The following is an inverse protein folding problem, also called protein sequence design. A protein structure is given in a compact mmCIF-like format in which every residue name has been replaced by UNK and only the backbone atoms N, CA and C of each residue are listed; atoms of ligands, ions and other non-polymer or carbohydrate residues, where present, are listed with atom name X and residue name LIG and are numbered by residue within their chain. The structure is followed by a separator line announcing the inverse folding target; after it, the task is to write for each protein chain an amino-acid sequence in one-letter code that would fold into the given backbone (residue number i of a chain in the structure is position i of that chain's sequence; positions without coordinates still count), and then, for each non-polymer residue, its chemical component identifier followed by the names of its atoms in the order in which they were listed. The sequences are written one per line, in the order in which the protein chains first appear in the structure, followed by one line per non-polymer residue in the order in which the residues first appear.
data_IF_089880490517
#
_entry.id   IF_089880490517
#
_cell.length_a   1.000
_cell.length_b   1.000
_cell.length_c   1.000
_cell.angle_alpha   90.00
_cell.angle_beta   90.00
_cell.angle_gamma   90.00
#
_symmetry.space_group_name_H-M   'P 1'
#
loop_
_entity.id
_entity.type
_entity.pdbx_description
1 polymer ?
#
# COMPACT_ATOMS: atom_id res chain seq x y z
N UNK A 1 3.70 -13.18 -21.16
CA UNK A 1 3.24 -13.49 -20.33
C UNK A 1 2.94 -12.63 -19.66
N UNK A 2 4.62 -12.06 -18.55
CA UNK A 2 4.70 -11.37 -17.09
C UNK A 2 4.24 -10.31 -17.61
N UNK A 3 4.59 -9.52 -18.18
CA UNK A 3 3.92 -7.75 -18.90
C UNK A 3 3.16 -7.39 -19.19
N UNK A 4 2.19 -8.67 -19.46
CA UNK A 4 0.93 -8.92 -19.86
C UNK A 4 0.22 -8.59 -18.72
N UNK A 5 0.86 -9.71 -17.86
CA UNK A 5 0.37 -9.45 -16.64
C UNK A 5 0.41 -8.60 -15.61
N UNK A 6 1.09 -7.55 -16.18
CA UNK A 6 1.87 -6.87 -14.95
C UNK A 6 2.17 -7.08 -13.47
N UNK A 7 3.17 -8.57 -13.79
CA UNK A 7 3.38 -8.86 -12.61
C UNK A 7 5.10 -8.38 -11.89
N UNK A 8 4.96 -8.21 -10.70
CA UNK A 8 5.82 -7.53 -10.23
C UNK A 8 7.49 -7.76 -10.28
N UNK A 9 8.29 -7.31 -10.28
CA UNK A 9 10.39 -7.40 -10.68
C UNK A 9 10.25 -8.71 -9.71
N UNK A 10 11.21 -10.05 -10.45
CA UNK A 10 11.75 -10.78 -9.27
C UNK A 10 12.98 -10.68 -8.93
N UNK A 11 13.04 -10.64 -7.68
CA UNK A 11 14.42 -10.76 -7.23
C UNK A 11 15.02 -11.93 -6.16
N UNK A 12 14.03 -13.47 -6.84
CA UNK A 12 14.66 -14.24 -5.89
C UNK A 12 14.93 -15.30 -6.57
N UNK A 13 15.63 -16.46 -6.42
CA UNK A 13 16.85 -17.51 -7.56
C UNK A 13 15.02 -18.34 -8.13
N UNK A 14 14.74 -18.73 -7.39
CA UNK A 14 13.15 -19.33 -8.07
C UNK A 14 11.96 -18.65 -8.40
N UNK A 15 11.92 -17.34 -8.43
CA UNK A 15 10.76 -16.91 -8.60
C UNK A 15 10.57 -16.97 -9.76
N UNK A 16 10.97 -17.15 -11.14
CA UNK A 16 10.91 -17.24 -12.34
C UNK A 16 10.11 -18.56 -12.94
N UNK A 17 9.83 -19.51 -11.73
CA UNK A 17 9.43 -20.87 -11.98
C UNK A 17 7.63 -20.69 -11.59
N UNK A 18 7.12 -19.87 -10.51
CA UNK A 18 6.43 -19.75 -10.14
C UNK A 18 5.33 -18.69 -11.52
N UNK A 19 6.54 -17.84 -12.13
CA UNK A 19 5.93 -16.78 -13.06
C UNK A 19 5.59 -17.77 -14.35
N UNK A 20 6.33 -19.10 -14.40
CA UNK A 20 6.31 -19.48 -15.60
C UNK A 20 4.75 -20.50 -15.28
N UNK A 21 4.79 -21.11 -14.33
CA UNK A 21 3.21 -21.81 -13.71
C UNK A 21 2.11 -20.58 -13.98
N UNK A 22 2.26 -19.60 -13.66
CA UNK A 22 1.07 -18.37 -13.83
C UNK A 22 0.81 -18.09 -14.92
N UNK A 23 1.71 -18.25 -15.93
CA UNK A 23 1.86 -18.25 -17.13
C UNK A 23 0.95 -19.55 -17.81
N UNK A 24 1.75 -20.61 -17.56
CA UNK A 24 1.06 -21.90 -17.84
C UNK A 24 -0.30 -21.66 -17.94
N UNK A 25 -0.63 -21.10 -16.35
CA UNK A 25 -2.41 -21.53 -16.12
C UNK A 25 -3.43 -20.44 -17.16
N UNK A 26 -2.87 -19.24 -17.39
CA UNK A 26 -3.15 -18.67 -18.03
C UNK A 26 -3.52 -18.89 -19.51
N UNK A 27 -2.07 -19.00 -19.91
CA UNK A 27 -2.83 -19.64 -21.27
C UNK A 27 -3.75 -20.73 -21.62
N UNK A 28 -4.22 -22.24 -20.44
CA UNK A 28 -4.98 -22.88 -20.43
C UNK A 28 -6.35 -22.21 -20.19
N UNK A 29 -6.17 -21.04 -19.12
CA UNK A 29 -7.12 -20.77 -19.00
C UNK A 29 -8.21 -19.83 -20.39
N UNK A 30 -7.50 -19.07 -20.96
CA UNK A 30 -7.46 -18.65 -22.57
C UNK A 30 -8.09 -19.57 -23.54
N UNK A 31 -7.42 -20.56 -23.66
CA UNK A 31 -7.60 -21.54 -24.38
C UNK A 31 -9.55 -21.88 -23.84
N UNK A 32 -9.75 -22.36 -22.91
CA UNK A 32 -10.70 -22.84 -22.01
C UNK A 32 -11.73 -21.65 -22.37
N UNK A 33 -11.10 -20.38 -22.06
CA UNK A 33 -12.15 -19.43 -22.38
C UNK A 33 -12.95 -19.22 -23.51
N UNK A 34 -11.82 -19.02 -24.83
CA UNK A 34 -12.16 -19.44 -26.34
C UNK A 34 -12.81 -20.59 -26.57
N UNK A 35 -12.69 -21.34 -26.28
CA UNK A 35 -13.46 -23.12 -26.49
C UNK A 35 -14.69 -23.39 -26.10
N UNK A 36 -15.11 -22.24 -24.67
CA UNK A 36 -16.28 -22.53 -24.43
C UNK A 36 -17.35 -21.20 -24.61
N UNK A 37 -16.57 -20.55 -25.23
CA UNK A 37 -17.19 -19.33 -25.91
C UNK A 37 -17.95 -19.51 -26.84
N UNK A 38 -16.52 -20.22 -28.14
CA UNK A 38 -17.43 -20.78 -29.33
C UNK A 38 -18.61 -21.91 -28.75
N UNK A 39 -18.38 -22.71 -28.29
CA UNK A 39 -19.19 -23.73 -27.70
C UNK A 39 -20.45 -22.82 -27.35
N UNK A 40 -20.92 -22.45 -26.83
CA UNK A 40 -21.78 -21.42 -26.13
C UNK A 40 -22.39 -20.44 -27.11
N UNK A 41 -21.70 -19.61 -28.27
CA UNK A 41 -22.40 -19.10 -29.27
C UNK A 41 -22.75 -20.18 -30.55
N UNK A 42 -22.53 -20.74 -30.42
CA UNK A 42 -22.79 -22.50 -31.29
C UNK A 42 -23.68 -22.88 -31.22
N UNK A 43 -23.90 -22.65 -29.63
CA UNK A 43 -25.05 -23.74 -29.09
C UNK A 43 -26.66 -22.70 -29.47
N UNK A 44 -26.04 -21.21 -28.79
CA UNK A 44 -27.40 -20.65 -29.19
C UNK A 44 -27.63 -20.02 -30.09
N UNK A 45 -26.59 -20.22 -31.58
CA UNK A 45 -26.91 -20.39 -32.95
C UNK A 45 -27.69 -21.79 -33.37
N UNK A 46 -27.74 -22.38 -33.08
CA UNK A 46 -27.77 -23.97 -33.56
C UNK A 46 -29.57 -24.33 -32.65
N UNK A 47 -29.41 -24.12 -31.40
CA UNK A 47 -31.00 -24.35 -30.85
C UNK A 47 -31.73 -22.62 -30.94
N UNK A 48 -31.44 -22.06 -31.59
CA UNK A 48 -32.73 -20.91 -31.65
C UNK A 48 -33.59 -21.28 -33.03
N UNK A 49 -35.30 -20.90 -32.21
CA UNK A 49 -36.18 -21.17 -32.68
C UNK A 49 -36.46 -21.07 -34.16
N UNK A 50 -35.86 -20.07 -34.79
CA UNK A 50 -35.58 -20.20 -36.22
C UNK A 50 -34.87 -21.31 -37.11
N UNK A 51 -34.04 -22.02 -35.97
CA UNK A 51 -33.33 -23.29 -36.60
C UNK A 51 -33.34 -24.37 -36.31
N UNK A 52 -34.09 -24.49 -35.31
CA UNK A 52 -34.27 -25.25 -34.66
C UNK A 52 -35.79 -25.53 -33.99
N UNK A 53 -37.36 -25.44 -34.82
CA UNK A 53 -38.48 -24.98 -34.21
C UNK A 53 -39.23 -26.06 -33.17
N UNK A 54 -38.55 -27.44 -33.43
CA UNK A 54 -38.91 -28.23 -32.76
C UNK A 54 -38.02 -28.46 -31.53
N UNK A 55 -38.25 -29.03 -30.29
CA UNK A 55 -37.76 -29.61 -29.17
C UNK A 55 -37.06 -30.80 -29.55
N UNK A 56 -36.17 -31.28 -29.19
CA UNK A 56 -35.75 -32.43 -29.56
C UNK A 56 -35.24 -32.52 -27.52
N UNK A 57 -36.53 -33.58 -26.75
CA UNK A 57 -36.63 -33.89 -25.73
C UNK A 57 -35.43 -35.15 -25.35
N UNK A 58 -35.28 -35.94 -25.98
CA UNK A 58 -34.44 -37.49 -25.77
C UNK A 58 -32.52 -37.44 -25.45
N UNK A 59 -32.34 -35.84 -25.53
CA UNK A 59 -31.13 -35.55 -25.35
C UNK A 59 -29.98 -36.10 -25.87
N UNK A 60 -28.66 -35.75 -25.47
CA UNK A 60 -27.71 -36.61 -26.35
C UNK A 60 -27.49 -38.10 -25.26
N UNK A 61 -27.12 -38.85 -26.50
CA UNK A 61 -26.90 -40.36 -26.02
C UNK A 61 -25.78 -40.93 -26.74
N UNK A 62 -24.81 -39.96 -27.32
CA UNK A 62 -23.03 -40.63 -27.13
C UNK A 62 -22.39 -40.42 -26.34
N UNK A 63 -21.63 -41.12 -25.74
CA UNK A 63 -20.58 -41.23 -24.56
C UNK A 63 -19.59 -39.55 -25.11
N UNK A 64 -19.52 -39.09 -25.85
CA UNK A 64 -18.43 -37.84 -26.62
C UNK A 64 -18.13 -37.15 -25.02
N UNK A 65 -19.45 -36.41 -24.29
CA UNK A 65 -19.46 -35.79 -22.98
C UNK A 65 -18.78 -36.26 -21.74
N UNK A 66 -18.77 -37.72 -21.55
CA UNK A 66 -18.11 -38.97 -20.91
C UNK A 66 -16.63 -38.83 -21.03
N UNK A 67 -16.34 -38.77 -22.29
CA UNK A 67 -14.67 -39.04 -22.49
C UNK A 67 -13.90 -37.46 -22.71
N UNK A 68 -15.12 -37.12 -23.24
CA UNK A 68 -14.19 -35.42 -22.01
C UNK A 68 -13.85 -35.04 -20.87
N UNK A 69 -14.89 -35.14 -20.27
CA UNK A 69 -14.86 -35.45 -19.00
C UNK A 69 -13.74 -35.96 -18.26
N UNK A 70 -13.76 -37.10 -18.52
CA UNK A 70 -12.34 -38.08 -18.31
C UNK A 70 -10.86 -37.63 -18.85
N UNK A 71 -11.04 -36.84 -19.96
CA UNK A 71 -10.01 -36.56 -20.52
C UNK A 71 -9.74 -35.13 -19.62
N UNK A 72 -10.64 -34.18 -19.11
CA UNK A 72 -10.02 -32.96 -18.61
C UNK A 72 -9.70 -33.52 -17.11
N UNK A 73 -10.06 -34.27 -16.73
CA UNK A 73 -9.83 -34.90 -15.11
C UNK A 73 -8.19 -35.28 -15.31
N UNK A 74 -7.92 -36.29 -16.39
CA UNK A 74 -6.99 -37.05 -16.26
C UNK A 74 -5.89 -35.60 -16.94
N UNK A 75 -6.15 -34.76 -17.55
CA UNK A 75 -5.46 -33.66 -17.66
C UNK A 75 -4.91 -32.46 -15.94
N UNK A 76 -5.86 -32.34 -15.70
CA UNK A 76 -5.85 -31.63 -14.67
C UNK A 76 -5.16 -32.52 -13.50
N UNK A 77 -5.40 -33.87 -13.29
CA UNK A 77 -4.50 -34.62 -12.38
C UNK A 77 -2.74 -34.82 -13.08
N UNK A 78 -2.78 -34.63 -14.41
CA UNK A 78 -1.29 -34.28 -14.73
C UNK A 78 -0.95 -33.23 -14.35
N UNK A 79 -1.41 -32.33 -14.41
CA UNK A 79 -1.11 -30.59 -14.21
C UNK A 79 -0.47 -30.56 -12.54
N UNK A 80 -1.24 -31.03 -12.23
CA UNK A 80 -1.57 -31.19 -10.31
C UNK A 80 -0.43 -31.57 -10.19
N UNK A 81 -0.24 -32.94 -10.46
CA UNK A 81 1.01 -34.09 -10.02
C UNK A 81 1.90 -33.70 -10.38
N UNK A 82 2.30 -33.60 -11.98
CA UNK A 82 3.77 -33.37 -12.47
C UNK A 82 4.27 -31.88 -12.24
N UNK A 83 3.74 -31.06 -12.06
CA UNK A 83 3.57 -29.24 -12.24
C UNK A 83 3.81 -28.84 -10.61
N UNK A 84 2.38 -28.39 -10.38
CA UNK A 84 1.85 -27.60 -9.24
C UNK A 84 2.92 -28.42 -7.59
N UNK A 85 2.51 -29.77 -7.42
CA UNK A 85 3.41 -30.44 -6.72
C UNK A 85 4.50 -30.62 -6.80
N UNK A 86 5.52 -30.68 -7.19
CA UNK A 86 6.94 -30.35 -6.93
C UNK A 86 7.09 -28.78 -7.06
N UNK A 87 6.38 -27.98 -7.55
CA UNK A 87 6.30 -26.23 -7.66
C UNK A 87 6.57 -25.79 -6.11
N UNK A 88 5.50 -26.88 -5.45
CA UNK A 88 5.20 -26.90 -4.25
C UNK A 88 5.71 -27.27 -2.68
N UNK A 89 6.50 -28.69 -3.51
CA UNK A 89 7.55 -29.33 -2.30
C UNK A 89 8.79 -28.51 -2.81
N UNK A 90 9.27 -28.10 -3.30
CA UNK A 90 10.66 -27.50 -3.23
C UNK A 90 10.36 -26.30 -2.01
N UNK A 91 9.14 -25.47 -2.08
CA UNK A 91 9.31 -23.88 -1.32
C UNK A 91 9.08 -24.81 -0.26
N UNK A 92 7.99 -25.61 0.37
CA UNK A 92 7.36 -26.60 1.49
C UNK A 92 8.16 -27.18 2.30
N UNK A 93 8.91 -28.26 1.31
CA UNK A 93 9.47 -29.47 2.04
C UNK A 93 11.14 -29.42 2.19
N UNK A 94 11.17 -29.02 0.93
CA UNK A 94 13.00 -28.79 0.78
C UNK A 94 13.36 -27.58 1.50
N UNK A 95 13.64 -27.78 2.46
CA UNK A 95 14.67 -26.34 3.14
C UNK A 95 15.98 -26.62 2.85
N UNK A 96 16.87 -25.16 2.63
CA UNK A 96 18.25 -25.19 2.55
C UNK A 96 18.93 -25.63 3.96
N UNK A 97 20.35 -25.79 3.95
CA UNK A 97 20.81 -25.80 5.09
C UNK A 97 20.66 -24.91 6.27
N UNK A 98 20.46 -24.91 7.47
CA UNK A 98 20.52 -23.74 8.47
C UNK A 98 21.62 -23.05 8.58
N UNK A 99 22.94 -23.81 8.72
CA UNK A 99 24.53 -23.56 8.77
C UNK A 99 24.83 -22.33 7.28
N UNK A 100 24.13 -22.62 6.13
CA UNK A 100 24.35 -21.45 5.39
C UNK A 100 23.12 -20.58 5.22
N UNK A 101 22.23 -20.69 5.84
CA UNK A 101 21.15 -19.61 5.38
C UNK A 101 21.26 -18.46 6.88
N UNK A 102 20.70 -17.37 6.47
CA UNK A 102 20.02 -15.99 7.21
C UNK A 102 19.03 -16.59 7.92
N UNK A 103 18.91 -17.00 9.41
CA UNK A 103 17.90 -17.38 10.17
C UNK A 103 17.26 -16.24 10.54
N UNK A 104 15.72 -15.46 10.70
CA UNK A 104 15.21 -14.56 11.32
C UNK A 104 13.90 -15.32 11.57
N UNK A 105 13.28 -14.70 12.90
CA UNK A 105 11.93 -15.06 13.58
C UNK A 105 11.22 -13.58 12.94
N UNK A 106 9.39 -13.58 12.06
CA UNK A 106 9.17 -12.63 12.21
C UNK A 106 7.69 -12.76 12.98
N UNK A 107 7.18 -11.92 13.86
CA UNK A 107 6.14 -12.06 14.71
C UNK A 107 5.06 -11.03 14.21
N UNK A 108 3.81 -11.60 13.71
CA UNK A 108 3.05 -10.50 12.97
C UNK A 108 1.98 -9.64 14.20
N UNK A 109 1.75 -8.57 14.14
CA UNK A 109 0.70 -7.99 15.38
C UNK A 109 -0.30 -7.10 14.55
N UNK A 110 -1.17 -6.74 15.31
CA UNK A 110 -2.07 -5.30 14.67
C UNK A 110 -1.77 -4.19 14.88
N UNK A 111 -0.22 -3.50 14.17
CA UNK A 111 -0.55 -3.30 12.52
C UNK A 111 1.14 -3.47 12.15
N UNK A 112 1.70 -4.41 12.65
CA UNK A 112 3.03 -4.20 12.89
C UNK A 112 3.97 -5.48 12.25
N UNK A 113 5.12 -5.37 11.77
CA UNK A 113 5.87 -6.71 11.73
C UNK A 113 6.94 -6.40 12.75
N UNK A 114 7.47 -7.68 13.40
CA UNK A 114 8.62 -7.42 14.69
C UNK A 114 9.39 -8.70 14.04
N UNK A 115 10.64 -7.74 13.47
CA UNK A 115 11.76 -9.03 13.12
C UNK A 115 12.86 -9.68 14.29
N UNK A 116 13.17 -10.49 14.67
CA UNK A 116 13.65 -10.79 15.74
C UNK A 116 15.11 -11.61 14.63
N UNK A 117 16.15 -11.24 15.03
CA UNK A 117 17.59 -11.68 14.45
C UNK A 117 18.09 -12.36 15.21
N UNK A 118 18.68 -13.78 15.89
CA UNK A 118 19.46 -14.38 16.62
C UNK A 118 20.84 -13.83 16.76
N UNK A 119 21.43 -12.67 16.78
CA UNK A 119 22.77 -12.16 17.11
C UNK A 119 23.63 -12.82 16.63
N UNK A 120 24.93 -12.70 16.95
CA UNK A 120 26.42 -13.56 16.65
C UNK A 120 26.36 -15.07 17.04
N UNK A 121 25.53 -14.73 18.44
CA UNK A 121 25.39 -16.44 18.54
C UNK A 121 24.91 -17.35 18.11
N UNK A 122 23.75 -16.94 16.73
CA UNK A 122 23.47 -17.61 16.02
C UNK A 122 21.84 -18.26 16.98
N UNK A 123 21.29 -18.16 18.28
CA UNK A 123 20.66 -18.55 18.90
C UNK A 123 19.61 -17.24 19.14
N UNK A 124 18.26 -17.76 19.42
CA UNK A 124 16.97 -16.81 19.52
C UNK A 124 17.17 -17.08 21.27
N UNK A 125 17.11 -16.09 21.91
CA UNK A 125 16.96 -16.06 23.68
C UNK A 125 15.11 -16.06 23.49
N UNK A 126 15.21 -16.52 24.73
CA UNK A 126 13.82 -16.85 25.10
C UNK A 126 12.90 -15.92 25.24
N UNK A 127 11.59 -15.73 25.10
CA UNK A 127 10.25 -14.46 25.29
C UNK A 127 9.82 -15.27 26.05
N UNK A 128 8.93 -14.50 26.53
CA UNK A 128 7.82 -14.59 27.69
C UNK A 128 6.88 -13.16 27.52
N UNK A 129 5.79 -13.71 27.58
CA UNK A 129 4.48 -13.22 27.54
C UNK A 129 4.34 -11.68 28.35
N UNK A 130 4.77 -12.53 29.06
CA UNK A 130 4.60 -10.99 30.37
C UNK A 130 5.70 -9.87 30.07
N UNK A 131 6.65 -10.10 29.51
CA UNK A 131 7.59 -9.05 29.12
C UNK A 131 7.28 -8.43 28.53
N UNK A 132 6.20 -8.48 27.76
CA UNK A 132 5.73 -8.16 26.21
C UNK A 132 5.15 -6.05 26.56
N UNK A 133 5.55 -5.46 26.42
CA UNK A 133 5.62 -4.11 26.21
C UNK A 133 5.75 -3.20 24.87
N UNK A 134 5.45 -1.75 25.07
CA UNK A 134 5.84 -0.78 23.37
C UNK A 134 7.49 -0.92 23.49
N UNK A 135 8.06 -1.16 24.08
CA UNK A 135 9.50 -0.84 23.71
C UNK A 135 10.32 -3.15 23.56
N UNK A 136 9.26 -3.60 23.94
CA UNK A 136 10.12 -4.83 23.80
C UNK A 136 8.59 -5.92 23.35
N UNK A 137 8.40 -5.95 22.08
CA UNK A 137 7.33 -6.41 21.23
C UNK A 137 6.68 -7.21 20.89
N UNK A 138 7.96 -8.03 21.43
CA UNK A 138 8.18 -9.57 21.40
C UNK A 138 8.03 -10.30 22.76
N UNK A 139 8.56 -9.52 24.00
CA UNK A 139 8.72 -9.67 24.83
C UNK A 139 10.15 -10.94 25.14
N UNK A 140 11.22 -10.53 24.71
CA UNK A 140 12.50 -11.11 24.80
C UNK A 140 13.05 -10.62 26.35
N UNK A 141 13.62 -11.86 26.69
CA UNK A 141 14.07 -11.97 28.42
C UNK A 141 15.71 -11.25 28.12
N UNK A 142 15.79 -10.22 28.45
CA UNK A 142 17.37 -9.98 28.37
C UNK A 142 17.89 -10.00 29.11
N UNK A 143 17.73 -11.18 30.51
CA UNK A 143 18.20 -11.81 30.98
C UNK A 143 18.58 -13.22 31.05
N UNK A 144 18.08 -13.77 29.98
CA UNK A 144 18.59 -15.00 28.74
C UNK A 144 19.99 -14.44 28.19
N UNK A 145 20.80 -15.63 28.93
CA UNK A 145 21.99 -15.42 27.73
C UNK A 145 22.43 -14.66 26.46
N UNK A 146 21.26 -15.99 25.42
CA UNK A 146 21.57 -16.18 24.34
C UNK A 146 20.40 -15.10 23.92
N UNK A 147 19.67 -14.08 24.84
CA UNK A 147 18.74 -12.83 24.53
C UNK A 147 19.97 -11.04 24.45
N UNK A 148 21.05 -11.43 24.55
CA UNK A 148 21.77 -10.57 25.18
C UNK A 148 22.45 -9.87 23.79
N UNK A 149 22.55 -10.47 22.51
CA UNK A 149 22.47 -10.11 21.45
C UNK A 149 21.98 -9.95 20.24
N UNK A 150 20.27 -10.47 20.72
CA UNK A 150 19.50 -10.71 19.92
C UNK A 150 19.03 -9.29 18.87
N UNK A 151 18.87 -8.90 18.18
CA UNK A 151 18.14 -7.86 17.73
C UNK A 151 16.58 -7.99 17.41
N UNK A 152 16.62 -6.50 17.16
CA UNK A 152 15.06 -6.35 16.74
C UNK A 152 14.55 -5.34 16.24
N UNK A 153 14.43 -5.50 15.06
CA UNK A 153 13.84 -3.99 14.10
C UNK A 153 12.29 -4.07 14.20
N UNK A 154 11.31 -3.12 13.97
CA UNK A 154 10.12 -3.26 13.86
C UNK A 154 9.85 -2.28 11.82
N UNK A 155 8.84 -3.68 11.23
CA UNK A 155 8.43 -3.29 10.18
C UNK A 155 9.98 -2.93 9.16
N UNK A 156 10.95 -3.35 9.36
CA UNK A 156 12.24 -3.56 8.58
C UNK A 156 12.98 -4.95 8.75
N UNK A 157 12.71 -5.79 7.37
CA UNK A 157 13.65 -7.03 7.65
C UNK A 157 15.25 -6.60 6.60
N UNK A 158 16.26 -6.74 6.88
CA UNK A 158 17.48 -6.71 6.66
C UNK A 158 17.83 -7.95 6.44
N UNK A 159 18.81 -8.44 4.82
CA UNK A 159 19.08 -9.65 4.43
C UNK A 159 20.16 -9.77 3.60
N UNK A 160 21.31 -10.74 3.49
CA UNK A 160 21.84 -10.24 2.72
C UNK A 160 22.02 -10.97 1.77
N UNK A 161 22.13 -10.60 0.95
CA UNK A 161 22.14 -11.21 -1.01
C UNK A 161 22.70 -12.44 -1.35
N UNK A 162 22.36 -13.30 -2.34
CA UNK A 162 22.66 -14.67 -2.60
C UNK A 162 23.09 -15.68 -1.65
N UNK A 163 22.29 -15.41 -0.22
CA UNK A 163 22.03 -15.99 1.07
C UNK A 163 20.82 -16.98 0.84
N UNK A 164 20.63 -18.15 1.40
CA UNK A 164 19.21 -18.16 1.39
C UNK A 164 18.59 -18.07 3.16
N UNK A 165 17.24 -17.40 3.00
CA UNK A 165 17.07 -16.89 4.00
C UNK A 165 15.55 -17.46 4.81
N UNK A 166 15.48 -18.75 6.47
CA UNK A 166 14.53 -19.38 6.46
C UNK A 166 14.03 -18.23 7.34
N UNK A 167 12.58 -18.01 7.55
CA UNK A 167 11.93 -17.24 8.28
C UNK A 167 11.18 -18.20 9.27
N UNK A 168 11.07 -18.27 10.62
CA UNK A 168 10.50 -18.62 11.76
C UNK A 168 8.98 -17.76 12.23
N UNK A 169 8.10 -18.08 11.37
CA UNK A 169 5.90 -16.90 11.39
C UNK A 169 5.94 -17.02 12.11
N UNK A 170 5.25 -16.33 12.84
CA UNK A 170 4.34 -16.39 13.89
C UNK A 170 3.44 -15.37 13.91
N UNK A 171 2.31 -15.07 14.76
CA UNK A 171 1.80 -13.97 14.99
C UNK A 171 1.56 -14.21 16.48
N UNK A 172 1.10 -12.75 17.13
CA UNK A 172 0.77 -12.38 18.63
C UNK A 172 -0.97 -12.44 18.81
N UNK A 173 -1.34 -12.11 18.33
CA UNK A 173 -3.11 -11.94 18.13
C UNK A 173 -3.85 -13.12 17.19
N UNK A 174 -4.05 -11.83 15.95
CA UNK A 174 -4.96 -12.45 14.87
C UNK A 174 -3.97 -13.48 13.72
N UNK A 175 -4.54 -13.90 13.00
CA UNK A 175 -4.66 -14.75 11.58
C UNK A 175 -3.38 -13.50 10.64
N UNK A 176 -2.37 -13.66 10.17
CA UNK A 176 -1.58 -12.47 9.40
C UNK A 176 -1.30 -13.38 8.04
N UNK A 177 -1.00 -12.83 6.95
CA UNK A 177 -0.39 -13.48 5.78
C UNK A 177 1.17 -12.49 5.86
N UNK A 178 2.15 -13.09 5.95
CA UNK A 178 3.28 -12.07 5.18
C UNK A 178 4.03 -12.87 3.83
N UNK A 179 4.02 -11.25 3.49
CA UNK A 179 4.29 -11.48 1.46
C UNK A 179 4.90 -10.88 1.18
N UNK A 180 5.92 -11.38 0.13
CA UNK A 180 7.37 -10.98 -0.29
C UNK A 180 7.17 -10.72 -1.98
N UNK A 181 6.27 -10.03 -2.49
CA UNK A 181 5.70 -10.09 -4.09
C UNK A 181 6.97 -10.45 -5.08
N UNK A 182 7.79 -9.11 -4.60
CA UNK A 182 9.21 -9.23 -5.55
C UNK A 182 9.99 -10.44 -5.31
N UNK A 183 9.91 -11.60 -4.01
CA UNK A 183 10.58 -12.20 -3.75
C UNK A 183 9.53 -13.81 -3.94
N UNK A 184 8.66 -13.45 -4.51
CA UNK A 184 7.48 -14.90 -4.95
C UNK A 184 7.60 -15.58 -3.75
N UNK A 185 7.79 -14.99 -2.48
CA UNK A 185 7.34 -15.98 -0.87
C UNK A 185 5.90 -15.50 -0.39
N UNK A 186 5.59 -16.07 0.00
CA UNK A 186 4.26 -16.24 1.10
C UNK A 186 3.87 -17.11 1.96
N UNK A 187 3.42 -16.94 3.21
CA UNK A 187 2.80 -17.90 4.10
C UNK A 187 2.29 -17.26 5.28
N UNK A 188 1.40 -18.00 5.52
CA UNK A 188 0.14 -17.53 6.95
C UNK A 188 0.35 -17.45 8.01
N UNK A 189 1.10 -16.21 8.88
CA UNK A 189 1.16 -16.49 10.38
C UNK A 189 0.13 -16.37 11.17
N UNK A 190 0.28 -17.97 11.76
CA UNK A 190 -0.47 -18.05 13.17
C UNK A 190 -0.34 -17.78 14.13
N UNK A 191 -0.65 -17.44 15.31
CA UNK A 191 -1.47 -17.83 16.60
C UNK A 191 -0.78 -18.76 16.80
N UNK A 192 0.23 -18.85 17.79
CA UNK A 192 0.41 -20.16 19.01
C UNK A 192 1.41 -21.19 18.11
N UNK A 193 1.74 -20.69 16.35
CA UNK A 193 2.77 -21.46 15.43
C UNK A 193 4.03 -20.56 15.14
N UNK A 194 4.94 -21.67 15.35
CA UNK A 194 5.92 -20.99 14.30
C UNK A 194 5.72 -21.47 13.03
N UNK A 195 5.43 -20.98 11.76
CA UNK A 195 6.00 -22.13 10.43
C UNK A 195 6.94 -21.52 9.72
N UNK A 196 7.70 -22.20 9.29
CA UNK A 196 9.21 -22.00 8.91
C UNK A 196 8.52 -21.75 7.32
N UNK A 197 9.26 -20.84 6.45
CA UNK A 197 9.20 -20.51 5.03
C UNK A 197 10.82 -19.99 4.75
N UNK A 198 11.06 -20.15 3.66
CA UNK A 198 12.38 -19.67 2.81
C UNK A 198 11.93 -19.12 1.84
N UNK A 199 13.18 -18.48 1.06
CA UNK A 199 13.42 -17.61 0.11
C UNK A 199 15.08 -17.82 -0.25
N UNK A 200 15.75 -17.16 -1.84
CA UNK A 200 16.90 -16.81 -1.89
C UNK A 200 16.83 -15.79 -2.31
N UNK A 201 17.16 -14.51 -1.55
CA UNK A 201 17.05 -13.23 -2.99
C UNK A 201 18.57 -13.01 -4.01
N UNK A 202 18.68 -12.97 -5.39
CA UNK A 202 19.40 -12.49 -5.92
C UNK A 202 20.11 -11.54 -6.27
N UNK A 203 19.41 -10.23 -6.08
CA UNK A 203 19.16 -9.15 -6.44
C UNK A 203 19.19 -7.96 -4.95
N UNK A 204 20.40 -7.00 -5.10
CA UNK A 204 20.18 -6.02 -3.88
C UNK A 204 18.71 -5.32 -3.84
N UNK A 205 18.79 -4.53 -2.57
CA UNK A 205 17.59 -3.56 -3.08
C UNK A 205 18.11 -2.18 -4.05
N UNK A 206 19.06 -1.85 -4.07
CA UNK A 206 19.42 -0.66 -4.84
C UNK A 206 19.07 -1.56 -6.53
N UNK A 207 19.50 -3.07 -6.92
CA UNK A 207 19.78 -3.78 -8.16
C UNK A 207 17.56 -3.45 -8.59
N UNK A 208 17.16 -3.98 -7.42
CA UNK A 208 15.61 -3.96 -7.73
C UNK A 208 15.44 -2.68 -8.09
N UNK A 209 15.82 -1.58 -7.52
CA UNK A 209 15.91 0.08 -7.07
C UNK A 209 16.33 0.68 -8.65
N UNK A 210 16.74 0.11 -9.40
CA UNK A 210 17.68 0.17 -10.64
C UNK A 210 17.00 -0.16 -11.59
N UNK A 211 15.88 -1.14 -11.76
CA UNK A 211 15.15 -1.84 -12.58
C UNK A 211 14.07 -1.22 -12.50
N UNK A 212 13.78 -0.10 -11.08
CA UNK A 212 12.00 0.69 -11.43
C UNK A 212 12.44 2.01 -12.15
N UNK A 213 13.56 2.06 -12.76
CA UNK A 213 13.94 3.78 -13.07
C UNK A 213 12.77 3.83 -14.13
N UNK A 214 12.36 4.95 -14.38
CA UNK A 214 11.45 5.47 -15.16
C UNK A 214 11.48 6.75 -15.64
N UNK A 215 11.12 7.58 -16.78
CA UNK A 215 11.27 8.88 -17.15
C UNK A 215 9.48 9.01 -17.11
N UNK A 216 9.37 10.43 -16.66
CA UNK A 216 7.98 10.82 -15.99
C UNK A 216 8.04 11.76 -17.36
N UNK A 217 7.24 12.15 -18.05
CA UNK A 217 6.84 13.68 -18.16
C UNK A 217 5.56 14.31 -17.98
N UNK A 218 6.11 15.60 -17.45
CA UNK A 218 5.74 16.49 -16.51
C UNK A 218 4.12 17.19 -17.31
N UNK A 219 4.23 16.82 -18.61
CA UNK A 219 3.31 17.39 -18.96
C UNK A 219 1.70 16.32 -19.05
N UNK A 220 2.14 15.15 -18.37
CA UNK A 220 1.03 14.44 -17.88
C UNK A 220 0.66 14.46 -17.10
N UNK A 221 1.03 15.59 -15.96
CA UNK A 221 0.13 15.91 -15.11
C UNK A 221 -0.82 16.02 -14.84
N UNK A 222 -2.35 15.91 -13.73
CA UNK A 222 -3.55 16.40 -14.25
C UNK A 222 -3.67 17.96 -14.27
N UNK A 223 -4.47 18.22 -15.33
CA UNK A 223 -4.92 19.53 -15.94
C UNK A 223 -5.21 20.66 -14.86
N UNK A 224 -4.08 21.89 -14.52
CA UNK A 224 -4.36 22.81 -13.91
C UNK A 224 -6.05 23.45 -14.29
N UNK A 225 -6.69 23.99 -13.53
CA UNK A 225 -7.83 24.36 -13.40
C UNK A 225 -8.02 25.22 -12.34
N UNK A 226 -9.22 26.73 -13.02
CA UNK A 226 -9.83 27.67 -12.11
C UNK A 226 -10.53 27.03 -11.03
N UNK A 227 -10.77 26.83 -10.49
CA UNK A 227 -11.46 26.30 -9.20
C UNK A 227 -12.46 27.94 -8.43
N UNK A 228 -13.83 28.10 -8.53
CA UNK A 228 -14.35 28.55 -7.58
C UNK A 228 -14.72 28.05 -6.20
N UNK A 229 -13.99 28.81 -5.61
CA UNK A 229 -14.06 28.68 -3.72
C UNK A 229 -15.74 29.13 -3.53
N UNK A 230 -16.50 28.05 -2.77
CA UNK A 230 -17.75 28.30 -2.13
C UNK A 230 -18.12 29.43 -1.51
N UNK A 231 -18.95 30.29 -1.82
CA UNK A 231 -19.17 31.54 -1.51
C UNK A 231 -19.86 31.30 0.15
N UNK A 232 -19.98 32.35 0.70
CA UNK A 232 -20.20 32.82 1.83
C UNK A 232 -21.47 33.23 1.96
N UNK A 233 -22.18 32.84 2.84
CA UNK A 233 -23.69 33.16 2.46
C UNK A 233 -23.99 33.29 4.41
N UNK A 234 -25.14 34.24 4.36
CA UNK A 234 -25.57 34.25 5.55
C UNK A 234 -26.90 33.40 5.84
N UNK A 235 -26.97 31.96 6.62
CA UNK A 235 -27.97 31.45 6.79
C UNK A 235 -28.70 32.00 8.09
N UNK A 236 -30.23 31.74 7.62
CA UNK A 236 -31.05 31.63 8.76
C UNK A 236 -31.10 30.09 9.54
N UNK A 237 -30.92 30.47 10.65
CA UNK A 237 -30.98 29.17 11.72
C UNK A 237 -32.42 29.14 12.50
N UNK A 238 -32.91 27.80 11.88
CA UNK A 238 -34.34 27.39 12.55
C UNK A 238 -33.88 25.69 13.29
N UNK A 239 -34.86 25.48 14.07
CA UNK A 239 -35.25 24.11 14.71
C UNK A 239 -35.38 23.02 13.88
N UNK A 240 -34.54 22.19 13.20
CA UNK A 240 -34.61 21.21 12.62
C UNK A 240 -34.10 21.38 11.02
N UNK A 241 -33.66 22.78 10.94
CA UNK A 241 -32.72 22.95 9.67
C UNK A 241 -31.51 21.92 9.34
N UNK A 242 -31.82 21.25 8.25
CA UNK A 242 -30.08 20.11 7.60
C UNK A 242 -29.39 21.48 7.38
N UNK A 243 -27.92 21.68 8.10
CA UNK A 243 -27.04 22.43 7.69
C UNK A 243 -25.68 21.55 7.58
N UNK A 244 -25.35 20.25 7.98
CA UNK A 244 -24.58 19.19 8.31
C UNK A 244 -23.83 19.80 7.17
N UNK A 245 -24.01 20.02 5.95
CA UNK A 245 -22.56 20.31 5.24
C UNK A 245 -22.27 21.90 5.29
N UNK A 246 -22.20 22.44 6.06
CA UNK A 246 -21.96 24.11 6.26
C UNK A 246 -20.44 24.09 7.09
N UNK A 247 -19.97 25.37 7.21
CA UNK A 247 -18.70 25.58 8.17
C UNK A 247 -19.27 26.70 8.38
N UNK A 248 -19.30 27.20 9.57
CA UNK A 248 -19.53 28.63 10.34
C UNK A 248 -18.14 29.25 9.20
N UNK A 249 -18.07 30.40 9.52
CA UNK A 249 -17.35 30.98 8.66
C UNK A 249 -17.00 32.76 9.60
N UNK A 250 -17.53 32.59 10.56
CA UNK A 250 -16.94 33.74 11.85
C UNK A 250 -17.67 32.85 13.44
N UNK A 251 -17.40 33.45 14.30
CA UNK A 251 -17.54 33.12 15.84
C UNK A 251 -19.14 33.92 16.05
N UNK A 252 -19.94 32.69 16.43
CA UNK A 252 -21.59 32.75 16.53
C UNK A 252 -21.25 33.62 18.11
N UNK A 253 -21.73 34.36 18.29
CA UNK A 253 -21.76 35.24 19.74
C UNK A 253 -23.01 35.48 20.39
N UNK A 254 -23.47 35.13 21.27
CA UNK A 254 -24.04 36.08 22.93
C UNK A 254 -23.56 37.08 23.30
N UNK A 255 -24.21 37.75 23.87
CA UNK A 255 -23.97 38.68 25.04
C UNK A 255 -22.58 38.97 24.93
N UNK A 256 -21.38 38.97 23.80
CA UNK A 256 -20.09 39.00 24.26
C UNK A 256 -19.16 37.52 24.00
N UNK A 257 -20.17 36.47 24.46
CA UNK A 257 -19.96 35.08 24.83
C UNK A 257 -19.37 34.66 23.27
N UNK A 258 -18.50 33.19 23.15
CA UNK A 258 -18.67 33.20 21.93
C UNK A 258 -19.30 31.40 22.15
N UNK A 259 -20.46 31.05 21.16
CA UNK A 259 -21.49 29.99 21.50
C UNK A 259 -21.18 28.78 20.81
N UNK A 260 -20.45 29.04 19.15
CA UNK A 260 -19.58 28.59 18.34
C UNK A 260 -18.45 29.12 17.54
N UNK A 261 -17.67 28.54 17.43
CA UNK A 261 -16.11 28.99 16.49
C UNK A 261 -16.16 28.61 15.30
N UNK A 262 -15.25 29.68 14.46
CA UNK A 262 -15.27 29.70 13.06
C UNK A 262 -14.38 28.57 12.84
N UNK A 263 -14.71 27.84 11.56
CA UNK A 263 -14.14 26.27 11.65
C UNK A 263 -15.23 25.31 11.89
N UNK A 264 -16.43 25.24 12.91
CA UNK A 264 -16.62 24.77 12.93
C UNK A 264 -18.32 24.52 12.27
N UNK A 265 -18.48 22.68 12.32
CA UNK A 265 -19.77 22.49 10.88
C UNK A 265 -20.38 22.38 11.44
N UNK A 266 -21.70 23.18 11.20
CA UNK A 266 -23.12 22.88 11.79
C UNK A 266 -23.72 21.42 11.35
N UNK A 267 -23.44 21.25 12.38
CA UNK A 267 -24.06 19.88 12.27
C UNK A 267 -25.65 20.00 13.45
N UNK A 268 -26.13 18.75 13.58
CA UNK A 268 -27.51 18.81 14.90
C UNK A 268 -27.02 19.58 15.87
N UNK A 269 -25.95 19.14 16.46
CA UNK A 269 -25.47 19.96 18.21
C UNK A 269 -25.49 20.98 17.96
N UNK A 270 -24.63 21.31 17.10
CA UNK A 270 -23.86 22.89 16.62
C UNK A 270 -25.22 23.88 16.49
N UNK A 271 -25.87 23.28 15.23
CA UNK A 271 -27.45 24.20 15.03
C UNK A 271 -28.78 24.14 16.48
N UNK A 272 -28.13 23.30 17.16
CA UNK A 272 -29.43 23.05 18.70
C UNK A 272 -28.43 24.40 19.78
N UNK A 273 -27.30 24.14 19.66
CA UNK A 273 -26.21 25.11 20.51
C UNK A 273 -26.90 26.85 19.64
N UNK A 274 -27.12 26.84 18.98
CA UNK A 274 -27.12 28.27 18.07
C UNK A 274 -28.37 28.79 18.29
N UNK A 275 -29.85 27.69 18.43
CA UNK A 275 -31.16 27.79 18.57
C UNK A 275 -31.45 28.27 20.05
N UNK A 276 -30.67 27.28 20.70
CA UNK A 276 -31.07 27.12 22.45
C UNK A 276 -30.32 29.00 23.19
N UNK A 277 -29.42 29.46 22.09
CA UNK A 277 -29.06 30.81 22.20
C UNK A 277 -29.42 31.95 21.63
N UNK A 278 -30.43 31.38 21.00
CA UNK A 278 -31.48 32.47 19.75
C UNK A 278 -30.32 33.13 19.31
N UNK A 279 -29.62 32.53 18.74
CA UNK A 279 -29.09 32.99 17.08
C UNK A 279 -29.61 32.73 16.07
N UNK A 280 -30.22 33.23 15.20
CA UNK A 280 -31.06 33.32 14.07
C UNK A 280 -30.61 33.32 12.94
N UNK A 281 -28.88 34.31 12.60
CA UNK A 281 -28.21 33.89 11.65
C UNK A 281 -26.81 33.98 11.53
N UNK A 282 -26.12 33.21 10.98
CA UNK A 282 -24.72 33.42 10.93
C UNK A 282 -23.67 32.85 9.31
N UNK A 283 -22.86 33.53 9.37
CA UNK A 283 -22.02 33.77 8.20
C UNK A 283 -21.62 31.75 8.15
N UNK A 284 -21.91 31.62 7.15
CA UNK A 284 -21.61 29.87 6.63
C UNK A 284 -20.81 29.98 5.08
N UNK A 285 -20.45 28.55 4.80
CA UNK A 285 -20.34 27.99 3.55
C UNK A 285 -20.10 26.47 3.15
N UNK A 286 -20.94 26.53 2.15
CA UNK A 286 -21.35 25.35 2.10
C UNK A 286 -19.60 24.42 2.22
N UNK A 287 -19.45 23.08 2.08
CA UNK A 287 -18.36 21.82 2.69
C UNK A 287 -18.75 21.53 1.26
N UNK A 288 -17.84 21.33 0.11
CA UNK A 288 -17.14 20.71 -0.91
C UNK A 288 -16.05 19.64 -0.83
N UNK A 289 -16.60 18.76 -0.64
CA UNK A 289 -15.35 17.50 -0.22
C UNK A 289 -14.64 17.28 -1.70
N UNK A 290 -14.69 17.80 -2.71
CA UNK A 290 -14.25 17.39 -4.15
C UNK A 290 -12.86 18.26 -3.82
N UNK A 291 -12.90 19.57 -3.32
CA UNK A 291 -11.77 20.51 -3.19
C UNK A 291 -10.40 19.98 -2.28
N UNK A 292 -10.71 18.56 -1.30
CA UNK A 292 -9.48 18.53 -0.60
C UNK A 292 -9.15 17.49 -1.30
N UNK A 293 -9.25 16.89 -2.76
CA UNK A 293 -8.60 16.13 -3.49
C UNK A 293 -7.66 17.11 -4.50
N UNK A 294 -8.10 18.01 -4.50
CA UNK A 294 -7.00 19.38 -5.30
C UNK A 294 -5.91 19.69 -4.38
N UNK A 295 -4.89 20.34 -5.36
CA UNK A 295 -3.62 21.28 -5.06
C UNK A 295 -3.82 22.06 -5.33
N UNK A 296 -3.16 23.39 -4.94
CA UNK A 296 -2.83 24.60 -4.63
C UNK A 296 -1.55 24.89 -6.09
N UNK A 297 -1.78 24.97 -7.57
CA UNK A 297 -0.60 25.28 -8.45
C UNK A 297 0.57 26.48 -8.13
N UNK A 298 0.04 27.52 -7.06
CA UNK A 298 0.52 28.68 -6.65
C UNK A 298 0.55 29.25 -5.36
N UNK A 299 1.32 29.96 -4.98
CA UNK A 299 1.39 30.58 -3.75
C UNK A 299 0.30 31.60 -3.87
N UNK A 300 -0.95 31.52 -2.49
CA UNK A 300 -1.83 32.34 -2.35
C UNK A 300 -1.93 33.52 -1.26
N UNK A 301 -1.65 34.62 -1.51
CA UNK A 301 -0.45 35.82 -0.43
C UNK A 301 -1.87 36.75 0.03
N UNK A 302 -1.74 37.04 1.18
CA UNK A 302 -2.68 38.02 1.85
C UNK A 302 -2.52 39.34 1.23
N UNK A 303 -2.80 40.71 1.89
CA UNK A 303 -2.81 41.84 1.17
C UNK A 303 -1.43 42.56 1.26
N UNK A 304 -1.03 42.12 2.75
CA UNK A 304 0.77 42.20 2.95
C UNK A 304 1.56 41.46 2.33
N UNK A 305 1.55 40.22 1.44
CA UNK A 305 2.48 39.44 0.43
C UNK A 305 2.82 38.61 1.36
N UNK A 306 2.47 37.79 3.04
CA UNK A 306 2.39 37.09 3.42
C UNK A 306 1.75 35.29 2.83
N UNK A 307 2.25 34.43 2.65
CA UNK A 307 2.16 33.34 1.91
C UNK A 307 0.63 32.89 3.57
N UNK A 308 -0.33 32.58 2.67
CA UNK A 308 -1.46 32.16 3.57
C UNK A 308 -1.79 30.55 2.94
N UNK A 309 -1.75 30.16 1.91
CA UNK A 309 -1.62 28.79 1.29
C UNK A 309 -0.64 28.56 0.15
N UNK A 310 0.87 27.96 0.56
CA UNK A 310 1.79 27.81 -0.09
C UNK A 310 1.25 26.65 -1.57
N UNK A 311 1.75 26.89 -2.62
CA UNK A 311 2.17 26.06 -3.75
C UNK A 311 1.32 24.64 -3.36
N UNK A 312 1.13 23.56 -3.76
CA UNK A 312 1.47 22.33 -3.55
C UNK A 312 0.54 21.99 -2.64
N UNK A 313 -0.50 23.12 -1.85
CA UNK A 313 -1.11 22.27 -0.53
C UNK A 313 -2.57 21.95 -1.10
N UNK A 314 -2.75 21.38 -0.30
CA UNK A 314 -4.84 20.48 -0.56
C UNK A 314 -5.24 21.77 0.52
N UNK A 315 -6.39 21.85 -0.88
CA UNK A 315 -7.86 22.63 -0.13
C UNK A 315 -8.54 22.35 0.41
N UNK A 316 -7.83 21.15 1.65
CA UNK A 316 -8.99 21.51 2.77
C UNK A 316 -9.44 22.38 3.23
N UNK A 317 -10.73 22.69 4.11
CA UNK A 317 -11.60 23.12 4.40
C UNK A 317 -10.78 24.78 5.20
N UNK A 318 -10.05 23.93 6.31
CA UNK A 318 -9.41 25.27 6.94
C UNK A 318 -8.61 26.55 5.78
N UNK A 319 -8.16 26.08 4.75
CA UNK A 319 -7.66 26.75 3.95
C UNK A 319 -8.15 27.71 2.72
N UNK A 320 -9.39 26.76 2.34
CA UNK A 320 -10.64 27.37 1.93
C UNK A 320 -11.27 28.30 2.52
N UNK A 321 -11.29 28.43 4.09
CA UNK A 321 -12.19 29.42 4.65
C UNK A 321 -10.61 30.61 4.80
N UNK A 322 -9.79 30.52 5.01
CA UNK A 322 -8.81 31.15 5.38
C UNK A 322 -8.36 31.92 3.53
N UNK A 323 -8.54 31.68 2.09
CA UNK A 323 -8.44 32.47 1.25
C UNK A 323 -10.01 33.34 0.98
N UNK A 324 -11.26 32.34 1.60
CA UNK A 324 -12.37 33.37 1.53
C UNK A 324 -12.26 34.50 2.32
N UNK A 325 -11.88 34.10 3.56
CA UNK A 325 -11.88 35.88 4.66
C UNK A 325 -10.45 36.54 4.14
N UNK A 326 -9.88 36.63 3.57
CA UNK A 326 -8.63 37.33 2.46
C UNK A 326 -9.62 37.56 1.37
N UNK A 327 -10.60 37.48 0.73
CA UNK A 327 -11.38 38.49 -0.45
C UNK A 327 -10.75 37.09 -1.11
N UNK A 328 -10.45 35.93 -1.69
CA UNK A 328 -9.71 35.02 -2.74
C UNK A 328 -11.04 33.86 -3.11
N UNK A 329 -11.68 34.55 -3.92
CA UNK A 329 -12.91 33.59 -4.02
C UNK A 329 -12.69 32.37 -5.75
N UNK A 330 -11.35 32.53 -6.05
CA UNK A 330 -10.98 31.41 -6.96
C UNK A 330 -9.83 31.84 -6.74
N UNK A 331 -9.44 30.17 -7.37
CA UNK A 331 -7.66 29.53 -7.07
C UNK A 331 -7.37 28.57 -8.25
N UNK A 332 -6.01 28.18 -8.87
CA UNK A 332 -5.83 27.38 -9.70
C UNK A 332 -5.49 26.28 -8.73
N UNK A 333 -6.07 25.31 -9.07
CA UNK A 333 -5.65 23.78 -8.69
C UNK A 333 -5.87 23.10 -9.72
N UNK A 334 -5.12 21.72 -9.42
CA UNK A 334 -5.20 20.27 -10.31
C UNK A 334 -5.18 19.15 -9.13
N UNK A 335 -5.61 18.11 -9.85
CA UNK A 335 -5.63 17.08 -8.79
C UNK A 335 -4.13 16.38 -8.54
N UNK A 336 -4.42 15.63 -6.96
CA UNK A 336 -2.76 15.35 -6.61
C UNK A 336 -2.26 14.28 -7.81
N UNK A 337 -0.89 14.29 -8.17
CA UNK A 337 -0.16 13.19 -8.86
C UNK A 337 -0.18 12.09 -8.05
N UNK A 338 -0.20 10.79 -8.39
CA UNK A 338 -0.03 9.80 -7.88
C UNK A 338 1.57 9.36 -8.12
N UNK A 339 2.39 9.93 -7.61
CA UNK A 339 3.73 9.75 -7.20
C UNK A 339 4.40 9.65 -6.13
N UNK A 340 3.57 9.71 -5.19
CA UNK A 340 4.25 9.75 -4.14
C UNK A 340 4.84 8.55 -3.44
N UNK A 341 4.88 7.53 -4.53
CA UNK A 341 5.91 6.62 -3.88
C UNK A 341 7.28 6.44 -4.53
N UNK A 342 7.37 7.17 -5.41
CA UNK A 342 8.91 7.90 -6.08
C UNK A 342 10.10 8.64 -5.79
N UNK A 343 11.03 8.33 -5.81
CA UNK A 343 12.16 9.28 -5.40
C UNK A 343 13.01 9.72 -6.66
N UNK A 344 13.15 10.89 -6.38
CA UNK A 344 14.13 11.77 -8.14
C UNK A 344 15.55 10.81 -8.00
N UNK A 345 15.49 10.40 -9.24
CA UNK A 345 17.02 9.79 -9.58
C UNK A 345 17.91 10.29 -10.33
N UNK A 346 18.00 11.38 -10.27
CA UNK A 346 19.26 12.42 -11.08
C UNK A 346 18.79 14.04 -9.86
N UNK A 347 19.56 14.76 -9.84
CA UNK A 347 19.71 16.12 -9.22
C UNK A 347 19.15 17.19 -10.40
N UNK A 348 17.90 17.71 -9.88
CA UNK A 348 17.30 19.04 -10.91
C UNK A 348 17.99 20.32 -10.11
N UNK A 349 19.10 20.84 -10.14
CA UNK A 349 19.91 21.92 -9.47
C UNK A 349 18.86 23.42 -9.70
N UNK A 350 18.29 23.59 -10.77
CA UNK A 350 17.33 24.49 -10.95
C UNK A 350 16.27 24.46 -10.10
N UNK A 351 15.72 23.39 -9.53
CA UNK A 351 15.02 23.16 -9.20
C UNK A 351 14.96 23.41 -7.03
N UNK A 352 16.13 22.51 -6.97
CA UNK A 352 16.56 22.69 -5.44
C UNK A 352 16.60 21.34 -4.76
N UNK A 353 15.95 20.28 -5.53
CA UNK A 353 16.18 19.18 -5.56
C UNK A 353 16.89 18.13 -5.82
N UNK A 354 17.38 17.35 -4.80
CA UNK A 354 18.58 16.10 -4.89
C UNK A 354 18.07 15.15 -5.09
N UNK A 355 19.03 14.15 -6.00
CA UNK A 355 18.57 12.54 -6.10
C UNK A 355 18.62 12.03 -4.94
N UNK A 356 17.68 11.21 -5.26
CA UNK A 356 16.92 10.24 -3.65
C UNK A 356 15.98 11.36 -2.73
N UNK A 357 15.31 12.01 -2.85
CA UNK A 357 14.31 12.93 -2.63
C UNK A 357 13.12 12.54 -3.14
N UNK A 358 12.02 12.44 -1.78
CA UNK A 358 11.01 11.99 -2.18
C UNK A 358 10.00 12.97 -3.21
N UNK A 359 9.41 12.52 -4.49
CA UNK A 359 8.83 13.19 -5.28
C UNK A 359 7.26 13.85 -4.46
N UNK A 360 7.29 14.73 -4.50
CA UNK A 360 5.94 15.32 -3.80
C UNK A 360 5.63 16.54 -4.83
N UNK A 361 3.63 17.10 -4.33
CA UNK A 361 3.00 17.42 -5.68
C UNK A 361 3.61 18.97 -5.46
N UNK A 362 4.86 19.28 -4.31
CA UNK A 362 5.33 20.95 -4.61
C UNK A 362 6.30 20.83 -5.66
N UNK A 363 7.25 19.54 -5.26
CA UNK A 363 8.30 19.65 -5.96
C UNK A 363 8.29 19.59 -7.52
N UNK A 364 6.96 18.87 -7.60
CA UNK A 364 6.67 19.22 -9.69
C UNK A 364 6.19 19.93 -9.76
N UNK A 365 5.73 20.86 -9.16
CA UNK A 365 5.71 22.50 -9.24
C UNK A 365 6.61 23.05 -9.69
N UNK A 366 7.41 22.90 -8.58
CA UNK A 366 8.41 23.79 -8.78
C UNK A 366 9.51 23.25 -10.09
N UNK A 367 9.41 22.12 -10.43
CA UNK A 367 10.05 21.58 -11.73
C UNK A 367 9.57 22.30 -12.82
N UNK A 368 8.23 22.18 -12.86
CA UNK A 368 7.48 22.52 -13.74
C UNK A 368 7.75 24.14 -14.52
N UNK A 369 7.94 24.80 -13.07
CA UNK A 369 8.05 26.57 -13.09
C UNK A 369 10.01 26.53 -13.97
N UNK A 370 10.91 25.84 -13.31
CA UNK A 370 11.97 25.86 -13.62
C UNK A 370 11.67 25.18 -15.53
N UNK A 371 10.60 24.45 -15.67
CA UNK A 371 10.64 24.64 -17.08
C UNK A 371 11.07 23.60 -18.08
N UNK A 372 11.51 22.38 -16.79
CA UNK A 372 11.77 20.92 -17.02
C UNK A 372 10.82 20.36 -17.22
N UNK A 373 11.04 18.93 -18.26
CA UNK A 373 9.49 18.70 -19.05
C UNK A 373 9.31 17.48 -18.57
N UNK A 374 11.03 16.53 -18.27
CA UNK A 374 10.90 15.32 -18.07
C UNK A 374 11.98 15.15 -16.41
N UNK A 375 11.27 14.30 -15.68
CA UNK A 375 12.29 13.84 -14.73
C UNK A 375 12.34 12.18 -14.35
N UNK A 376 13.56 11.74 -14.27
CA UNK A 376 14.16 10.32 -13.78
C UNK A 376 13.95 9.81 -12.28
N UNK A 377 12.80 9.39 -12.10
CA UNK A 377 12.64 8.73 -11.29
C UNK A 377 12.35 6.99 -11.15
N UNK A 378 12.48 6.31 -9.79
CA UNK A 378 12.72 5.46 -8.97
C UNK A 378 11.47 5.03 -7.75
N UNK A 379 11.30 4.00 -7.79
CA UNK A 379 10.43 3.67 -6.57
C UNK A 379 11.37 3.79 -5.11
N UNK A 380 10.56 4.49 -4.43
CA UNK A 380 11.56 4.94 -2.62
C UNK A 380 11.41 3.25 -2.08
N UNK A 381 10.67 2.84 -1.95
CA UNK A 381 10.79 1.39 -1.65
C UNK A 381 10.20 -0.02 -2.25
N UNK A 382 11.55 -0.03 -3.24
CA UNK A 382 10.99 -1.23 -4.41
C UNK A 382 10.70 -2.84 -4.16
N UNK A 383 10.71 -3.22 -2.52
CA UNK A 383 10.77 -4.28 -1.73
C UNK A 383 10.19 -4.04 -0.58
N UNK A 384 9.26 -4.59 -0.59
CA UNK A 384 7.89 -4.57 0.65
C UNK A 384 8.11 -6.09 1.59
N UNK A 385 7.19 -5.86 2.41
CA UNK A 385 6.85 -7.17 2.94
C UNK A 385 5.21 -6.88 3.29
N UNK A 386 4.80 -7.19 3.06
CA UNK A 386 2.50 -6.58 3.12
C UNK A 386 1.64 -7.91 3.97
N UNK A 387 1.06 -7.18 4.74
CA UNK A 387 0.17 -8.36 5.08
C UNK A 387 -1.20 -8.68 3.79
N UNK A 388 -1.29 -9.98 3.47
CA UNK A 388 -1.61 -10.61 2.80
C UNK A 388 -3.25 -11.03 2.96
N UNK A 389 -3.51 -10.89 4.42
CA UNK A 389 -4.35 -11.60 5.08
C UNK A 389 -5.54 -10.02 6.01
N UNK A 390 -6.81 -10.12 5.90
CA UNK A 390 -7.73 -9.02 6.52
C UNK A 390 -7.23 -9.64 8.21
N UNK A 391 -6.91 -8.80 8.86
CA UNK A 391 -6.38 -8.29 9.97
C UNK A 391 -6.98 -7.53 10.51
N UNK A 392 -7.86 -6.56 10.21
CA UNK A 392 -8.56 -5.86 11.15
C UNK A 392 -8.33 -4.25 10.25
N UNK A 393 -9.14 -3.14 11.01
CA UNK A 393 -9.22 -2.13 10.49
C UNK A 393 -7.38 -1.03 10.18
N UNK A 394 -6.29 -1.86 10.51
CA UNK A 394 -5.21 -1.18 10.20
C UNK A 394 -4.98 -2.01 8.94
N UNK A 395 -5.41 -2.97 8.49
CA UNK A 395 -4.60 -3.93 7.55
C UNK A 395 -3.96 -3.43 6.67
N UNK A 396 -4.14 -2.19 5.80
CA UNK A 396 -4.39 -1.47 4.78
C UNK A 396 -2.87 -0.99 4.87
N UNK A 397 -2.18 -0.60 6.26
CA UNK A 397 -1.15 -0.16 6.51
C UNK A 397 -0.43 -1.05 7.43
N UNK A 398 -0.37 -2.52 7.59
CA UNK A 398 0.55 -3.58 8.00
C UNK A 398 1.48 -3.79 6.91
N UNK A 399 2.41 -2.94 6.41
CA UNK A 399 3.62 -3.14 5.81
C UNK A 399 4.87 -2.55 6.64
N UNK A 400 6.15 -3.14 5.82
CA UNK A 400 7.52 -3.05 6.02
C UNK A 400 8.09 -3.11 4.88
N UNK A 401 9.44 -2.78 4.96
CA UNK A 401 10.78 -2.93 3.98
C UNK A 401 11.79 -4.12 4.32
N UNK A 402 11.77 -4.41 2.90
CA UNK A 402 12.76 -5.56 2.99
C UNK A 402 14.30 -4.54 2.51
N UNK A 403 15.28 -4.46 3.29
CA UNK A 403 16.78 -4.07 2.61
C UNK A 403 17.55 -5.21 2.61
N UNK A 404 17.55 -6.11 1.41
CA UNK A 404 18.75 -6.81 0.61
C UNK A 404 20.01 -6.08 0.26
N UNK A 405 21.13 -6.33 1.07
CA UNK A 405 22.30 -5.62 1.35
C UNK A 405 23.09 -7.05 0.45
N UNK A 406 24.49 -6.10 0.32
CA UNK A 406 25.60 -7.53 0.15
C UNK A 406 26.21 -8.07 1.57
N UNK A 407 26.87 -9.10 1.88
CA UNK A 407 27.20 -9.91 2.92
C UNK A 407 27.78 -8.85 3.94
N UNK A 408 28.85 -8.15 3.21
CA UNK A 408 29.39 -6.86 3.44
C UNK A 408 28.68 -5.80 4.60
N UNK A 409 28.09 -5.39 3.43
CA UNK A 409 26.79 -4.25 4.58
C UNK A 409 25.62 -4.79 5.48
N UNK A 410 25.78 -5.82 5.43
CA UNK A 410 24.59 -6.70 6.32
C UNK A 410 25.27 -7.06 7.55
N UNK A 411 26.74 -7.26 7.33
CA UNK A 411 27.90 -7.95 8.61
C UNK A 411 27.71 -6.07 9.28
N UNK A 412 28.20 -5.29 8.81
CA UNK A 412 28.58 -4.05 9.41
C UNK A 412 27.18 -3.29 9.89
N UNK A 413 25.96 -3.67 9.47
CA UNK A 413 24.57 -3.44 9.95
C UNK A 413 24.09 -3.81 11.16
N UNK A 414 24.25 -5.58 11.33
CA UNK A 414 24.64 -6.48 12.30
C UNK A 414 24.99 -5.60 14.03
N UNK A 415 26.63 -5.49 13.43
CA UNK A 415 27.57 -4.71 14.50
C UNK A 415 26.99 -3.65 15.07
N UNK A 416 26.47 -2.65 13.93
CA UNK A 416 26.09 -1.22 14.73
C UNK A 416 24.24 -1.85 15.71
N UNK A 417 23.90 -2.81 15.06
CA UNK A 417 22.93 -2.79 15.83
C UNK A 417 22.99 -3.44 17.39
N UNK A 418 23.86 -4.39 17.00
CA UNK A 418 24.84 -4.98 18.53
C UNK A 418 25.01 -3.65 19.30
N UNK A 419 26.29 -2.58 19.10
CA UNK A 419 26.21 -1.44 19.57
C UNK A 419 25.78 -0.41 20.16
N UNK A 420 24.29 -0.53 19.40
CA UNK A 420 23.38 0.04 19.75
C UNK A 420 22.61 -0.33 21.55
N UNK A 421 22.17 -1.93 21.05
CA UNK A 421 21.61 -2.63 22.59
C UNK A 421 22.92 -2.29 23.45
N UNK A 422 24.05 -2.66 23.43
CA UNK A 422 25.01 -2.31 24.56
C UNK A 422 25.02 -0.87 25.55
N UNK A 423 24.82 0.18 24.14
CA UNK A 423 24.95 1.52 24.63
C UNK A 423 23.30 1.85 25.27
N UNK A 424 22.52 0.82 25.38
CA UNK A 424 21.22 1.00 26.09
C UNK A 424 20.57 0.73 27.30
N UNK A 425 21.55 -0.19 27.68
CA UNK A 425 21.79 -0.66 28.71
C UNK A 425 23.03 -0.08 29.86
#
# INVERSE_FOLDING_TARGET
MREFLNLPLDASENGYKIDEMIALIHWIMFILAIGWSVFFYYSIYKFRKSNNPVANYTGVTTKTSTWLEVGLVVFETILLTAFAMPLWAERVVEFPAKEESTIVRIIGEQFAWNVHYPGVDGKFGRTDVLLITADNPIGIDRENEDAKDDVITNNQLNIPVNKPVIIYLGSKDVIHSLSFPVLRAKHDAMPGQLIPMWFKPVKTSLEVQNETIQTYDLTKLPATKNIILPKIEELTISAGGNLKNYILMENATKDGNDVLYSGMLLDADNVKALVDNSISKVKARKVNPVLQTLLTTEDYKDATGNILVPMGTPLIDDFVSMLLQNNISQVTARHKAKLNYFIYWEDYSSASISKGSAVTDLSLEQLKIAGIKNISIALATPIEMACAQLCGLGHYRMRGYVNIQTQEEYDIWMKEKEAELVASE
#
